data_IF_007031726975
#
_entry.id   IF_007031726975
#
_cell.length_a   1.000
_cell.length_b   1.000
_cell.length_c   1.000
_cell.angle_alpha   90.00
_cell.angle_beta   90.00
_cell.angle_gamma   90.00
#
_symmetry.space_group_name_H-M   'P 1'
#
loop_
_entity.id
_entity.type
_entity.pdbx_description
1 polymer ?
#
# COMPACT_ATOMS: atom_id res chain seq x y z
N UNK A 1 20.71 -2.14 -12.02
CA UNK A 1 19.63 -1.59 -10.59
C UNK A 1 20.48 -2.10 -9.62
N UNK A 2 20.31 -1.29 -8.49
CA UNK A 2 20.83 -1.21 -7.22
C UNK A 2 19.20 -2.70 -6.70
N UNK A 3 19.44 -2.58 -6.07
CA UNK A 3 18.29 -4.30 -5.19
C UNK A 3 17.83 -3.03 -4.25
N UNK A 4 16.37 -2.97 -4.85
CA UNK A 4 15.09 -2.41 -4.20
C UNK A 4 15.13 -1.96 -2.88
N UNK A 5 15.65 -3.45 -1.68
CA UNK A 5 15.80 -3.32 -0.35
C UNK A 5 16.44 -2.53 -0.09
N UNK A 6 17.67 -2.26 -0.60
CA UNK A 6 18.80 -1.28 -0.48
C UNK A 6 18.40 -0.13 -0.06
N UNK A 7 17.20 0.18 -1.34
CA UNK A 7 16.99 1.71 -1.26
C UNK A 7 15.45 1.89 -0.06
N UNK A 8 14.85 0.79 0.60
CA UNK A 8 13.75 1.06 1.26
C UNK A 8 14.28 0.71 2.75
N UNK A 9 14.92 0.11 2.91
CA UNK A 9 15.32 -0.56 4.33
C UNK A 9 16.81 0.30 4.52
N UNK A 10 17.59 0.16 3.36
CA UNK A 10 18.54 0.64 3.83
C UNK A 10 19.35 1.97 3.25
N UNK A 11 18.46 3.17 3.13
CA UNK A 11 18.65 4.06 2.63
C UNK A 11 20.26 4.98 2.65
N UNK A 12 20.47 5.13 4.00
CA UNK A 12 20.94 6.00 4.63
C UNK A 12 22.51 5.52 4.35
N UNK A 13 22.54 4.06 4.60
CA UNK A 13 23.60 3.26 4.52
C UNK A 13 24.19 3.27 2.72
N UNK A 14 23.13 2.86 2.18
CA UNK A 14 23.27 3.23 0.60
C UNK A 14 23.70 4.46 0.13
N UNK A 15 23.37 4.92 0.39
CA UNK A 15 23.70 6.66 0.14
C UNK A 15 25.22 7.10 0.72
N UNK A 16 25.56 6.47 1.63
CA UNK A 16 26.90 6.51 2.12
C UNK A 16 27.78 5.78 0.85
N UNK A 17 27.46 4.71 1.03
CA UNK A 17 28.71 3.69 -0.22
C UNK A 17 28.53 4.81 -1.38
N UNK A 18 27.05 4.93 -2.11
CA UNK A 18 27.27 5.93 -3.14
C UNK A 18 28.36 7.19 -3.22
N UNK A 19 27.73 7.61 -1.99
CA UNK A 19 29.20 9.30 -2.28
C UNK A 19 30.06 8.57 -1.83
N UNK A 20 30.82 7.40 -1.70
CA UNK A 20 32.34 7.09 -1.89
C UNK A 20 32.99 7.06 -3.48
N UNK A 21 31.59 6.84 -3.83
CA UNK A 21 31.86 7.13 -5.52
C UNK A 21 31.70 8.20 -6.16
N UNK A 22 31.63 9.33 -5.43
CA UNK A 22 31.25 10.56 -5.86
C UNK A 22 29.87 10.62 -6.55
N UNK A 23 29.31 9.80 -5.97
CA UNK A 23 27.34 10.03 -6.53
C UNK A 23 26.59 10.17 -5.14
N UNK A 24 25.46 11.63 -5.25
CA UNK A 24 25.06 12.03 -4.16
C UNK A 24 23.43 11.44 -4.35
N UNK A 25 23.18 10.69 -3.66
CA UNK A 25 21.68 10.12 -3.96
C UNK A 25 21.01 10.49 -2.87
N UNK A 26 19.77 11.28 -3.72
CA UNK A 26 18.39 12.13 -3.11
C UNK A 26 17.55 11.43 -1.78
N UNK A 27 17.99 10.95 -0.93
CA UNK A 27 17.73 10.47 0.03
C UNK A 27 15.92 10.86 0.47
N UNK A 28 15.92 11.96 0.87
CA UNK A 28 14.92 13.02 1.28
C UNK A 28 13.46 12.46 0.01
N UNK A 29 13.77 12.26 -1.19
CA UNK A 29 12.90 12.29 -1.92
C UNK A 29 12.35 11.00 -1.78
N UNK A 30 13.51 10.16 -1.85
CA UNK A 30 13.22 8.88 -1.93
C UNK A 30 12.41 7.94 -0.80
N UNK A 31 12.54 8.72 0.35
CA UNK A 31 12.15 8.70 1.69
C UNK A 31 10.61 9.07 2.08
N UNK A 32 10.51 10.18 1.25
CA UNK A 32 9.06 10.69 0.66
C UNK A 32 8.18 9.45 0.24
N UNK A 33 9.12 9.08 -0.87
CA UNK A 33 7.73 7.94 -1.76
C UNK A 33 8.05 6.78 -1.05
N UNK A 34 8.49 6.67 -0.36
CA UNK A 34 8.78 4.89 0.77
C UNK A 34 7.39 4.85 1.66
N UNK A 35 7.65 6.38 1.83
CA UNK A 35 6.32 7.03 2.93
C UNK A 35 4.92 6.75 2.01
N UNK A 36 4.90 7.31 1.29
CA UNK A 36 3.57 7.48 0.65
C UNK A 36 3.30 5.67 0.01
N UNK A 37 4.70 4.85 -0.41
CA UNK A 37 4.03 3.76 -1.13
C UNK A 37 3.81 2.53 0.38
N UNK A 38 4.13 3.37 1.36
CA UNK A 38 3.51 2.42 2.59
C UNK A 38 2.21 2.56 2.62
N UNK A 39 2.07 3.82 2.45
CA UNK A 39 0.42 4.46 2.93
C UNK A 39 -0.86 3.77 1.80
N UNK A 40 -0.10 3.66 0.59
CA UNK A 40 -1.19 3.30 -0.55
C UNK A 40 -1.38 2.22 -0.17
N UNK A 41 -0.45 1.21 0.39
CA UNK A 41 -0.41 -0.55 0.12
C UNK A 41 -1.23 -0.68 1.50
N UNK A 42 -1.30 -0.07 2.42
CA UNK A 42 -2.31 -0.03 3.88
C UNK A 42 -3.64 0.44 3.13
N UNK A 43 -3.65 1.51 2.45
CA UNK A 43 -4.73 1.91 2.39
C UNK A 43 -5.95 0.69 1.09
N UNK A 44 -5.09 0.31 0.19
CA UNK A 44 -5.28 -0.93 -0.38
C UNK A 44 -5.92 -2.10 0.00
N UNK A 45 -4.64 -2.22 1.26
CA UNK A 45 -5.49 -3.45 1.93
C UNK A 45 -6.48 -3.32 3.22
N UNK A 46 -6.91 -2.25 3.49
CA UNK A 46 -8.17 -1.94 4.28
C UNK A 46 -9.27 -1.91 3.58
N UNK A 47 -9.35 -1.39 2.07
CA UNK A 47 -10.25 -1.41 1.37
C UNK A 47 -10.64 -2.42 0.46
N UNK A 48 -9.53 -3.57 0.13
CA UNK A 48 -9.73 -5.12 -0.23
C UNK A 48 -10.62 -5.53 0.92
N UNK A 49 -9.95 -5.21 2.32
CA UNK A 49 -10.57 -6.31 3.63
C UNK A 49 -12.20 -5.54 3.69
N UNK A 50 -12.74 -4.38 3.39
CA UNK A 50 -13.74 -3.80 3.91
C UNK A 50 -14.50 -4.37 2.71
N UNK A 51 -14.26 -4.51 1.40
CA UNK A 51 -14.96 -4.79 0.09
C UNK A 51 -15.33 -6.60 0.20
N UNK A 52 -14.51 -7.24 0.85
CA UNK A 52 -14.50 -8.21 1.07
C UNK A 52 -15.55 -8.93 2.28
N UNK A 53 -16.11 -7.96 3.11
CA UNK A 53 -16.63 -7.88 4.60
C UNK A 53 -17.55 -7.96 4.18
N UNK A 54 -18.14 -6.82 2.99
CA UNK A 54 -19.44 -5.98 2.20
C UNK A 54 -19.83 -7.51 1.89
N UNK A 55 -18.91 -7.80 0.82
CA UNK A 55 -19.89 -8.93 0.13
C UNK A 55 -20.21 -10.08 0.85
N UNK A 56 -19.36 -10.44 1.34
CA UNK A 56 -20.61 -11.54 2.89
C UNK A 56 -21.68 -11.38 3.06
N UNK A 57 -21.29 -9.93 3.32
CA UNK A 57 -22.85 -9.43 4.04
C UNK A 57 -23.91 -9.37 3.00
N UNK A 58 -23.58 -8.74 2.04
CA UNK A 58 -24.84 -8.98 0.73
C UNK A 58 -25.30 -10.39 0.66
N UNK A 59 -24.07 -11.23 0.24
CA UNK A 59 -24.60 -12.69 0.46
C UNK A 59 -25.44 -13.10 1.03
N UNK A 60 -24.81 -13.48 2.77
CA UNK A 60 -25.98 -13.13 3.73
C UNK A 60 -27.52 -12.74 3.80
N UNK A 61 -27.28 -11.60 3.80
CA UNK A 61 -28.51 -11.05 3.42
C UNK A 61 -29.48 -11.36 2.04
N UNK A 62 -29.05 -11.43 0.80
CA UNK A 62 -29.47 -12.31 -0.17
C UNK A 62 -30.04 -13.61 -0.05
N UNK A 63 -29.81 -14.03 0.73
CA UNK A 63 -30.14 -15.80 1.14
C UNK A 63 -30.88 -15.44 2.27
N UNK A 64 -31.35 -14.22 3.24
CA UNK A 64 -32.32 -14.38 3.59
C UNK A 64 -33.61 -13.94 3.18
N UNK A 65 -33.86 -12.83 2.08
CA UNK A 65 -34.54 -12.32 1.26
C UNK A 65 -34.53 -10.95 1.44
N UNK A 66 -33.63 -10.51 1.99
CA UNK A 66 -33.42 -9.08 2.49
C UNK A 66 -32.62 -8.55 1.20
N UNK A 67 -33.36 -6.89 1.25
CA UNK A 67 -33.29 -5.97 0.23
C UNK A 67 -31.41 -5.51 0.26
N UNK A 68 -31.02 -6.05 -0.75
CA UNK A 68 -29.33 -5.11 -0.60
C UNK A 68 -28.93 -4.17 -1.30
N UNK A 69 -29.97 -3.77 -1.83
CA UNK A 69 -30.11 -2.30 -2.93
C UNK A 69 -28.51 -1.07 -2.52
N UNK A 70 -28.96 -0.65 -0.96
CA UNK A 70 -27.79 0.34 -0.22
C UNK A 70 -26.47 -0.61 -0.77
N UNK A 71 -25.84 -2.07 -0.07
CA UNK A 71 -24.97 -2.39 0.46
C UNK A 71 -24.63 -2.75 -1.18
N UNK A 72 -25.07 -2.67 -2.33
CA UNK A 72 -24.70 -3.14 -3.37
C UNK A 72 -23.92 -2.06 -3.93
N UNK A 73 -24.52 -0.62 -3.51
CA UNK A 73 -24.26 0.74 -3.89
C UNK A 73 -22.63 0.92 -3.00
N UNK A 74 -22.61 0.34 -2.39
CA UNK A 74 -21.16 0.59 -1.18
C UNK A 74 -20.17 -0.24 -1.91
N UNK A 75 -20.21 -1.40 -2.44
CA UNK A 75 -18.62 -2.30 -3.33
C UNK A 75 -18.51 -2.01 -4.38
#
# INVERSE_FOLDING_TARGET
>A
MLDPVLLRAQLDATAAQLARRGFALETAVLGALEVERKQVQTATQELQNLRNTRSKAIGQAKARGENVGALMAEV
#
